data_IF_152501558292
#
_entry.id   IF_152501558292
#
_cell.length_a   1.000
_cell.length_b   1.000
_cell.length_c   1.000
_cell.angle_alpha   90.00
_cell.angle_beta   90.00
_cell.angle_gamma   90.00
#
_symmetry.space_group_name_H-M   'P 1'
#
loop_
_entity.id
_entity.type
_entity.pdbx_description
1 polymer ?
#
# COMPACT_ATOMS: atom_id res chain seq x y z
N UNK A 1 -2.95 -12.88 -15.64
CA UNK A 1 -3.02 -12.96 -14.26
C UNK A 1 -1.74 -13.73 -13.36
N UNK A 2 -0.38 -13.85 -12.92
CA UNK A 2 -0.02 -14.73 -12.39
C UNK A 2 0.84 -14.49 -10.75
N UNK A 3 1.11 -15.46 -10.02
CA UNK A 3 1.77 -14.91 -8.82
C UNK A 3 3.08 -14.80 -9.31
N UNK A 4 3.83 -13.64 -8.25
CA UNK A 4 4.92 -12.64 -8.45
C UNK A 4 5.59 -12.45 -6.99
N UNK A 5 6.74 -12.59 -6.61
CA UNK A 5 7.49 -11.76 -5.75
C UNK A 5 7.15 -10.43 -6.14
N UNK A 6 7.77 -9.66 -4.92
CA UNK A 6 7.39 -8.05 -4.25
C UNK A 6 8.51 -7.55 -5.34
N UNK A 7 9.76 -7.98 -5.48
CA UNK A 7 10.75 -7.60 -6.62
C UNK A 7 10.72 -7.85 -7.76
N UNK A 8 9.84 -8.77 -8.34
CA UNK A 8 9.65 -8.79 -9.60
C UNK A 8 8.89 -7.61 -10.34
N UNK A 9 8.02 -6.45 -9.56
CA UNK A 9 7.01 -5.85 -9.51
C UNK A 9 7.54 -4.52 -9.97
N UNK A 10 7.02 -4.02 -10.83
CA UNK A 10 7.46 -2.19 -11.37
C UNK A 10 6.29 -1.31 -11.29
N UNK A 11 6.60 -0.20 -10.75
CA UNK A 11 5.91 0.90 -10.42
C UNK A 11 4.56 1.20 -11.19
N UNK A 12 3.30 1.29 -11.14
CA UNK A 12 2.43 1.53 -12.09
C UNK A 12 1.91 -0.11 -12.58
N UNK A 13 2.36 -1.28 -12.67
CA UNK A 13 1.78 -2.60 -11.97
C UNK A 13 0.20 -2.41 -11.35
N UNK A 14 -1.10 -3.00 -12.08
CA UNK A 14 -2.08 -3.58 -11.17
C UNK A 14 -1.94 -4.44 -10.79
N UNK A 15 -1.79 -4.55 -9.32
CA UNK A 15 -1.43 -6.01 -8.38
C UNK A 15 -3.06 -6.46 -7.78
N UNK A 16 -2.71 -7.46 -7.59
CA UNK A 16 -4.00 -8.11 -5.70
C UNK A 16 -2.90 -8.84 -5.10
N UNK A 17 -3.00 -7.94 -3.64
CA UNK A 17 -2.62 -8.57 -2.02
C UNK A 17 -3.03 -9.33 -1.41
N UNK A 18 -2.43 -10.34 -1.00
CA UNK A 18 -3.18 -11.11 0.04
C UNK A 18 -2.16 -11.12 1.48
N UNK A 19 -2.65 -10.46 2.15
CA UNK A 19 -2.12 -10.08 3.60
C UNK A 19 -2.73 -10.20 4.88
N UNK A 20 -2.31 -10.16 5.79
CA UNK A 20 -2.82 -10.63 7.17
C UNK A 20 -2.75 -9.32 8.04
N UNK A 21 -4.15 -8.65 8.37
CA UNK A 21 -4.58 -7.51 9.20
C UNK A 21 -5.64 -7.83 10.23
N UNK A 22 -4.92 -8.55 11.16
CA UNK A 22 -5.42 -8.36 12.33
C UNK A 22 -6.53 -6.98 12.76
N UNK A 23 -6.20 -6.07 12.19
CA UNK A 23 -7.14 -4.48 12.64
C UNK A 23 -8.70 -4.86 12.11
N UNK A 24 -8.58 -6.16 11.43
CA UNK A 24 -9.94 -5.83 10.46
C UNK A 24 -11.03 -6.80 11.58
N UNK A 25 -10.17 -7.53 11.95
CA UNK A 25 -11.35 -8.54 13.00
C UNK A 25 -11.79 -7.65 13.88
N UNK A 26 -13.13 -7.47 13.89
CA UNK A 26 -13.82 -6.61 14.57
C UNK A 26 -14.98 -8.08 16.04
N UNK A 27 -13.82 -7.56 16.66
CA UNK A 27 -14.74 -8.60 18.05
C UNK A 27 -14.52 -8.24 19.28
N UNK A 28 -15.21 -8.34 20.12
CA UNK A 28 -14.66 -8.32 21.70
C UNK A 28 -13.66 -9.16 22.43
N UNK A 29 -13.57 -8.71 23.36
CA UNK A 29 -11.56 -8.93 23.70
C UNK A 29 -11.39 -10.36 23.70
N UNK A 30 -12.50 -11.43 24.23
CA UNK A 30 -12.79 -12.38 24.80
C UNK A 30 -12.70 -13.43 23.66
N UNK A 31 -12.67 -12.57 22.13
CA UNK A 31 -12.60 -13.80 20.58
C UNK A 31 -11.29 -13.20 20.35
N UNK A 32 -10.32 -12.66 20.56
CA UNK A 32 -9.30 -12.08 19.98
C UNK A 32 -8.40 -13.82 20.30
N UNK A 33 -8.74 -14.84 20.13
CA UNK A 33 -7.28 -16.11 20.16
C UNK A 33 -6.77 -16.39 18.88
N UNK A 34 -7.70 -15.91 17.83
CA UNK A 34 -6.62 -16.07 16.54
C UNK A 34 -7.25 -14.98 15.68
N UNK A 35 -6.50 -13.73 16.03
CA UNK A 35 -6.48 -12.48 15.65
C UNK A 35 -6.54 -12.37 14.02
N UNK A 36 -5.77 -13.38 13.27
CA UNK A 36 -5.23 -13.44 12.30
C UNK A 36 -6.59 -13.28 10.88
N UNK A 37 -6.24 -11.84 10.16
CA UNK A 37 -7.42 -11.78 8.80
C UNK A 37 -6.67 -11.61 7.80
N UNK A 38 -7.14 -12.11 7.05
CA UNK A 38 -6.70 -12.58 5.67
C UNK A 38 -7.23 -11.48 4.56
N UNK A 39 -6.41 -10.65 4.01
CA UNK A 39 -7.39 -9.31 3.48
C UNK A 39 -6.98 -9.24 2.35
N UNK A 40 -7.49 -9.28 0.98
CA UNK A 40 -7.10 -9.26 -0.47
C UNK A 40 -7.43 -7.48 -0.83
N UNK A 41 -6.13 -6.96 -1.01
CA UNK A 41 -6.47 -5.53 -1.37
C UNK A 41 -5.87 -5.82 -2.94
N UNK A 42 -6.66 -4.65 -3.90
CA UNK A 42 -6.04 -4.82 -4.93
C UNK A 42 -5.71 -2.83 -5.16
N UNK A 43 -4.92 -2.43 -6.32
CA UNK A 43 -4.25 -1.74 -6.49
C UNK A 43 -3.33 -1.55 -7.47
N UNK A 44 -2.42 -0.01 -7.66
CA UNK A 44 -1.24 0.44 -8.10
C UNK A 44 -0.29 0.20 -7.73
N UNK A 45 0.77 -0.95 -7.87
CA UNK A 45 2.09 -0.79 -7.16
C UNK A 45 2.89 0.45 -7.04
N UNK A 46 3.29 1.28 -6.11
CA UNK A 46 3.75 2.54 -5.83
C UNK A 46 5.66 2.00 -5.41
N UNK A 47 6.00 0.81 -4.95
CA UNK A 47 7.14 0.61 -4.69
C UNK A 47 7.03 0.16 -3.09
N UNK A 48 7.91 -0.13 -2.74
CA UNK A 48 8.34 -0.56 -1.70
C UNK A 48 9.30 0.64 -0.72
N UNK A 49 8.66 0.81 0.62
CA UNK A 49 9.36 1.92 1.19
C UNK A 49 9.33 1.75 2.79
N UNK A 50 9.87 2.96 3.80
CA UNK A 50 9.92 1.94 5.14
C UNK A 50 11.65 2.13 5.71
N UNK A 51 12.20 3.06 6.71
CA UNK A 51 13.15 2.64 7.14
C UNK A 51 13.62 1.25 8.15
N UNK A 52 12.64 1.79 9.62
CA UNK A 52 12.84 -0.04 10.46
C UNK A 52 11.98 -0.97 9.74
N UNK A 53 11.18 -0.51 9.05
CA UNK A 53 10.27 -1.90 8.30
C UNK A 53 9.67 -1.58 6.95
N UNK A 54 10.09 -2.44 5.66
CA UNK A 54 9.52 -2.47 4.64
C UNK A 54 7.77 -2.58 4.70
N UNK A 55 7.38 -1.35 3.86
CA UNK A 55 6.01 -1.62 3.57
C UNK A 55 5.76 -1.39 1.86
N UNK A 56 4.64 -2.46 1.41
CA UNK A 56 4.22 -2.30 0.02
C UNK A 56 3.60 -0.94 -0.17
N UNK A 57 3.53 0.09 -0.80
CA UNK A 57 2.37 1.05 -0.68
C UNK A 57 2.25 0.63 -1.83
N UNK A 58 0.66 0.49 -1.43
CA UNK A 58 -0.36 0.07 -2.82
C UNK A 58 -1.51 1.50 -3.33
N UNK A 59 -1.54 2.14 -4.25
CA UNK A 59 -2.09 2.99 -4.52
C UNK A 59 -3.43 2.52 -4.97
N UNK A 60 -4.64 3.14 -4.15
CA UNK A 60 -5.75 3.40 -4.53
C UNK A 60 -6.82 4.16 -4.93
N UNK A 61 -6.55 5.09 -4.82
CA UNK A 61 -6.83 6.57 -6.05
C UNK A 61 -5.83 7.87 -6.04
N UNK A 62 -5.87 7.81 -7.75
CA UNK A 62 -5.00 9.21 -7.48
C UNK A 62 -5.48 10.53 -7.87
N UNK A 63 -5.46 11.31 -6.62
CA UNK A 63 -6.59 12.69 -6.37
C UNK A 63 -5.97 13.69 -7.49
N UNK A 64 -6.21 14.23 -8.35
CA UNK A 64 -6.23 14.92 -9.29
C UNK A 64 -5.73 16.38 -9.25
N UNK A 65 -6.45 16.67 -8.14
CA UNK A 65 -6.81 18.19 -6.91
C UNK A 65 -5.35 18.37 -6.41
N UNK A 66 -4.91 16.99 -6.05
CA UNK A 66 -4.03 17.28 -4.92
C UNK A 66 -2.61 16.89 -5.27
N UNK A 67 -2.90 15.98 -6.79
CA UNK A 67 -1.37 15.15 -7.01
C UNK A 67 -0.60 14.21 -6.41
N UNK A 68 -1.72 13.48 -4.90
CA UNK A 68 -1.21 12.55 -4.46
C UNK A 68 -1.77 11.28 -4.95
N UNK A 69 -1.62 10.41 -4.46
CA UNK A 69 -1.89 8.86 -4.52
C UNK A 69 -2.56 8.71 -2.41
N UNK A 70 -3.64 7.78 -2.92
CA UNK A 70 -4.53 7.61 -1.54
C UNK A 70 -4.11 5.87 -1.84
N UNK A 71 -3.37 5.83 -0.54
CA UNK A 71 -2.30 4.27 -0.96
C UNK A 71 -2.32 3.81 0.56
N UNK A 72 -2.65 2.32 0.72
CA UNK A 72 -2.56 1.22 1.73
C UNK A 72 -0.66 1.32 1.57
N UNK A 73 -0.72 1.15 2.55
CA UNK A 73 1.09 0.64 3.58
C UNK A 73 0.65 -0.79 4.06
N UNK A 74 1.12 -1.79 3.46
CA UNK A 74 1.04 -3.47 3.81
C UNK A 74 2.20 -3.40 4.19
N UNK A 75 2.44 -4.11 5.65
CA UNK A 75 3.85 -4.18 5.89
C UNK A 75 4.64 -5.79 4.87
N UNK A 76 5.63 -5.62 4.22
CA UNK A 76 5.84 -6.48 3.52
C UNK A 76 5.78 -8.01 4.39
N UNK A 77 6.27 -7.92 5.74
CA UNK A 77 6.38 -8.76 6.59
C UNK A 77 5.03 -10.25 6.28
N UNK A 78 3.74 -9.02 6.46
CA UNK A 78 2.23 -9.61 6.52
C UNK A 78 1.92 -10.45 5.34
N UNK A 79 2.70 -10.01 4.23
CA UNK A 79 2.33 -10.67 2.66
C UNK A 79 2.43 -12.20 2.75
N UNK A 80 1.06 -12.30 2.07
CA UNK A 80 1.33 -13.91 1.91
C UNK A 80 1.54 -14.02 0.70
N UNK A 81 0.77 -13.37 -0.55
CA UNK A 81 0.32 -13.72 -2.10
C UNK A 81 0.58 -12.50 -2.59
N UNK A 82 0.74 -11.74 -3.78
CA UNK A 82 0.96 -11.10 -5.20
C UNK A 82 0.86 -11.61 -5.81
N UNK A 83 -0.33 -11.30 -6.76
CA UNK A 83 -0.37 -11.72 -7.90
C UNK A 83 -0.53 -10.13 -8.81
N UNK A 84 0.41 -10.22 -9.93
CA UNK A 84 0.10 -9.18 -11.05
C UNK A 84 -0.84 -9.59 -11.97
N UNK A 85 -1.88 -8.83 -12.10
CA UNK A 85 -2.79 -8.54 -12.97
C UNK A 85 -2.93 -8.02 -14.16
N UNK A 86 -2.32 -6.81 -14.15
CA UNK A 86 -1.57 -6.12 -15.34
C UNK A 86 -0.86 -5.26 -15.24
N UNK A 87 1.00 -5.73 -16.03
CA UNK A 87 1.71 -4.89 -16.15
C UNK A 87 1.70 -3.09 -16.58
N UNK A 88 2.18 -2.11 -15.90
CA UNK A 88 2.33 -1.03 -16.01
C UNK A 88 0.83 -0.13 -16.26
N UNK A 89 -0.62 -1.06 -16.01
CA UNK A 89 -1.57 -0.62 -15.78
C UNK A 89 -1.80 1.02 -15.73
N UNK A 90 -1.15 1.43 -14.36
CA UNK A 90 -1.11 3.06 -14.43
C UNK A 90 -0.76 4.34 -15.68
N UNK A 91 0.55 3.22 -16.11
CA UNK A 91 1.06 4.49 -17.16
C UNK A 91 0.19 4.20 -19.06
N UNK A 92 -0.59 3.13 -18.78
CA UNK A 92 -1.48 2.53 -20.11
C UNK A 92 -3.00 3.69 -19.80
N UNK A 93 -3.47 4.08 -18.55
CA UNK A 93 -4.22 5.06 -18.37
C UNK A 93 -3.65 6.68 -18.59
N UNK A 94 -3.13 6.44 -17.74
CA UNK A 94 -2.29 8.04 -17.73
C UNK A 94 -0.69 8.19 -18.05
N UNK A 95 -0.71 7.87 -19.87
CA UNK A 95 1.04 7.66 -20.13
C UNK A 95 1.18 9.22 -20.03
N UNK A 96 0.89 10.75 -19.88
CA UNK A 96 2.05 11.86 -19.57
C UNK A 96 1.95 12.13 -18.07
N UNK A 97 1.31 11.66 -17.44
CA UNK A 97 1.55 11.27 -15.29
C UNK A 97 2.79 10.14 -15.03
N UNK A 98 4.14 10.87 -14.74
CA UNK A 98 5.17 10.36 -14.28
C UNK A 98 4.69 9.73 -12.84
N UNK A 99 5.08 8.75 -12.46
CA UNK A 99 4.84 7.58 -11.27
C UNK A 99 6.17 8.43 -10.41
N UNK A 100 6.26 9.96 -10.26
CA UNK A 100 7.82 10.63 -9.78
C UNK A 100 8.30 9.75 -8.19
N UNK A 101 9.50 9.40 -8.92
CA UNK A 101 10.69 8.58 -7.27
C UNK A 101 9.98 9.21 -6.37
N UNK A 102 9.97 10.30 -5.91
CA UNK A 102 9.85 10.92 -4.24
C UNK A 102 8.19 11.95 -4.42
N UNK A 103 7.68 10.97 -3.56
CA UNK A 103 6.41 11.63 -2.70
C UNK A 103 7.16 12.60 -1.59
N UNK A 104 7.17 14.04 -2.13
CA UNK A 104 7.70 14.75 -0.56
C UNK A 104 6.85 14.67 -0.19
N UNK A 105 6.47 13.62 1.31
CA UNK A 105 6.39 13.94 2.28
C UNK A 105 6.94 15.60 3.33
N UNK A 106 6.15 16.33 2.93
CA UNK A 106 6.13 17.13 3.68
C UNK A 106 6.11 16.76 5.11
N UNK A 107 6.66 16.85 5.97
CA UNK A 107 6.30 16.18 7.49
C UNK A 107 5.61 17.83 7.75
N UNK A 108 4.57 18.01 8.12
CA UNK A 108 3.53 18.75 8.79
C UNK A 108 4.05 18.70 10.10
N UNK A 109 5.49 19.39 10.32
CA UNK A 109 6.05 19.76 11.91
C UNK A 109 4.52 20.22 12.72
N UNK A 110 3.45 19.64 12.83
CA UNK A 110 2.46 20.46 13.69
C UNK A 110 3.23 19.93 15.24
N UNK A 111 4.04 21.06 15.96
CA UNK A 111 4.31 20.76 16.73
C UNK A 111 3.33 20.96 18.08
N UNK A 112 2.12 19.88 18.36
CA UNK A 112 1.58 20.16 19.24
C UNK A 112 2.05 20.42 20.70
N UNK A 113 2.44 21.85 20.93
CA UNK A 113 2.56 22.37 22.20
C UNK A 113 1.45 21.40 23.17
N UNK A 114 1.51 20.64 24.10
CA UNK A 114 1.37 20.28 25.30
C UNK A 114 1.74 21.19 26.59
N UNK A 115 1.03 22.24 26.76
CA UNK A 115 1.51 23.01 27.91
C UNK A 115 0.66 22.23 28.98
N UNK A 116 1.60 21.31 30.04
CA UNK A 116 1.39 20.96 31.18
C UNK A 116 1.73 22.08 32.00
#
# INVERSE_FOLDING_TARGET
>A
MRLVRVEELERGDLILVKWFDASELRAKLNQHEKPEVAVYEWGIYLGVRGRKRKHLLLGKEHVKGWGEWGAARIPVSLIEEVWLLMRRSYQKCFPNLVLKKKIRIKESRSRVKVNI
#
